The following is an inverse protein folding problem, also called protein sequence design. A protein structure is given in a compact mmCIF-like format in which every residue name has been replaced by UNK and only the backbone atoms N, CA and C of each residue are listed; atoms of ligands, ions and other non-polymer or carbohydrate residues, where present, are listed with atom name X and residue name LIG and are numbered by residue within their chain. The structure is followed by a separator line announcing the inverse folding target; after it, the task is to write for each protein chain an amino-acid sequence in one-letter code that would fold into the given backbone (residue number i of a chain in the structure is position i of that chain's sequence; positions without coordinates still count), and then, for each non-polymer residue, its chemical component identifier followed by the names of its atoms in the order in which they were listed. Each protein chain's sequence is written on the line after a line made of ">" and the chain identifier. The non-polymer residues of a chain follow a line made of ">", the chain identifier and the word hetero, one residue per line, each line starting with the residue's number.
data_IF_113418339052
#
_entry.id   IF_113418339052
#
_cell.length_a   1.000
_cell.length_b   1.000
_cell.length_c   1.000
_cell.angle_alpha   90.00
_cell.angle_beta   90.00
_cell.angle_gamma   90.00
#
_symmetry.space_group_name_H-M   'P 1'
#
loop_
_entity.id
_entity.type
_entity.pdbx_description
1 polymer ?
#
# COMPACT_ATOMS: atom_id res chain seq x y z
N UNK A 1 -33.74 48.27 -21.89
CA UNK A 1 -35.00 49.77 -21.50
C UNK A 1 -33.73 50.77 -20.87
N UNK A 2 -33.46 51.24 -21.72
CA UNK A 2 -34.16 52.68 -21.53
C UNK A 2 -33.19 53.86 -20.59
N UNK A 3 -32.83 55.10 -21.41
CA UNK A 3 -31.88 56.08 -20.63
C UNK A 3 -30.51 56.30 -21.13
N UNK A 4 -29.27 56.77 -20.86
CA UNK A 4 -29.86 58.30 -21.97
C UNK A 4 -29.42 59.15 -22.94
N UNK A 5 -30.31 59.27 -24.14
CA UNK A 5 -29.38 59.82 -25.10
C UNK A 5 -30.00 61.16 -25.26
N UNK A 6 -29.54 62.24 -24.90
CA UNK A 6 -29.97 63.44 -25.18
C UNK A 6 -29.29 64.61 -24.38
N UNK A 7 -28.00 65.07 -25.18
CA UNK A 7 -27.28 66.29 -24.71
C UNK A 7 -26.46 66.61 -26.37
N UNK A 8 -27.12 66.60 -27.35
CA UNK A 8 -26.61 67.16 -28.17
C UNK A 8 -27.48 68.16 -29.52
N UNK A 9 -28.35 69.19 -28.56
CA UNK A 9 -29.12 69.70 -29.98
C UNK A 9 -29.45 71.01 -28.80
N UNK A 10 -28.17 71.76 -28.71
CA UNK A 10 -28.61 73.25 -28.59
C UNK A 10 -27.23 74.22 -28.70
N UNK A 11 -26.71 74.27 -30.45
CA UNK A 11 -26.09 75.32 -30.50
C UNK A 11 -26.02 75.54 -31.92
N UNK A 12 -27.12 75.97 -33.09
CA UNK A 12 -27.32 76.45 -34.18
C UNK A 12 -28.23 77.33 -34.51
N UNK A 13 -28.48 77.80 -33.58
CA UNK A 13 -29.73 78.97 -33.61
C UNK A 13 -29.21 80.37 -32.53
N UNK A 14 -28.29 81.13 -32.77
CA UNK A 14 -28.19 82.19 -32.05
C UNK A 14 -26.96 82.75 -32.90
N UNK A 15 -27.07 83.36 -34.24
CA UNK A 15 -25.76 84.67 -34.83
C UNK A 15 -27.12 85.16 -36.07
N UNK A 16 -28.32 84.89 -35.42
CA UNK A 16 -28.96 86.03 -36.16
C UNK A 16 -29.53 86.78 -35.18
N UNK A 17 -28.64 87.20 -34.34
CA UNK A 17 -28.96 88.59 -34.21
C UNK A 17 -28.15 90.03 -34.69
N UNK A 18 -29.36 90.41 -35.56
CA UNK A 18 -29.83 91.55 -35.68
C UNK A 18 -28.59 92.67 -35.55
N UNK A 19 -27.95 93.16 -36.46
CA UNK A 19 -27.41 93.94 -36.43
C UNK A 19 -28.28 95.07 -36.71
N UNK A 20 -28.79 95.75 -35.60
CA UNK A 20 -29.47 97.08 -35.72
C UNK A 20 -28.49 97.94 -36.70
N UNK A 21 -28.90 98.20 -37.93
CA UNK A 21 -28.31 99.12 -38.76
C UNK A 21 -28.88 100.61 -37.90
N UNK A 22 -28.35 101.36 -37.38
CA UNK A 22 -28.99 102.23 -37.12
C UNK A 22 -29.59 103.31 -38.43
N UNK A 23 -30.82 103.39 -38.46
CA UNK A 23 -30.90 103.97 -39.82
C UNK A 23 -30.57 105.34 -39.46
N UNK A 24 -29.79 105.28 -40.96
CA UNK A 24 -29.02 106.62 -41.35
C UNK A 24 -30.50 107.70 -41.48
N UNK A 25 -30.87 108.40 -41.04
CA UNK A 25 -31.79 109.80 -40.86
C UNK A 25 -30.92 110.13 -41.84
N UNK A 26 -31.53 110.34 -43.04
CA UNK A 26 -30.88 111.53 -44.12
C UNK A 26 -31.91 112.52 -43.78
N UNK A 27 -30.70 113.57 -43.22
CA UNK A 27 -31.95 114.95 -43.35
C UNK A 27 -32.58 115.46 -44.27
N UNK A 28 -33.71 115.54 -44.95
CA UNK A 28 -34.13 115.79 -45.93
C UNK A 28 -33.23 115.99 -46.90
N UNK A 29 -33.36 115.36 -48.43
CA UNK A 29 -32.56 116.79 -49.93
C UNK A 29 -33.64 117.45 -49.53
N UNK A 30 -33.63 118.68 -49.57
CA UNK A 30 -34.30 119.66 -49.82
C UNK A 30 -33.69 120.21 -51.23
N UNK A 31 -34.33 119.78 -52.55
CA UNK A 31 -34.20 120.32 -53.86
C UNK A 31 -34.97 121.33 -53.94
N UNK A 32 -34.68 122.74 -53.65
CA UNK A 32 -35.12 123.86 -53.73
C UNK A 32 -33.68 124.58 -54.98
N UNK A 33 -33.73 124.29 -56.22
CA UNK A 33 -32.53 125.55 -56.77
C UNK A 33 -33.38 126.52 -57.48
N UNK A 34 -33.91 127.33 -56.88
CA UNK A 34 -34.39 128.08 -57.51
C UNK A 34 -33.48 129.39 -57.24
N UNK A 35 -32.76 129.81 -58.39
CA UNK A 35 -31.15 131.39 -57.57
C UNK A 35 -32.61 132.94 -57.95
N UNK A 36 -32.34 133.19 -57.11
CA UNK A 36 -32.69 134.77 -57.11
C UNK A 36 -31.50 135.40 -55.20
N UNK A 37 -30.38 135.74 -55.58
CA UNK A 37 -29.44 136.26 -54.62
C UNK A 37 -28.16 135.13 -54.88
N UNK A 38 -27.24 135.35 -54.99
CA UNK A 38 -25.79 134.68 -54.96
C UNK A 38 -25.49 134.46 -53.49
N UNK A 39 -25.90 135.06 -52.95
CA UNK A 39 -25.30 134.85 -51.37
C UNK A 39 -26.11 134.04 -50.34
N UNK A 40 -27.12 133.62 -50.87
CA UNK A 40 -28.12 132.60 -50.10
C UNK A 40 -27.90 131.17 -50.61
N UNK A 41 -27.84 131.39 -51.98
CA UNK A 41 -27.69 129.33 -52.74
C UNK A 41 -26.10 129.68 -52.05
N UNK A 42 -25.06 130.18 -51.72
CA UNK A 42 -23.78 129.39 -51.64
C UNK A 42 -24.03 129.07 -50.02
N UNK A 43 -24.82 129.87 -49.13
CA UNK A 43 -25.09 129.25 -47.61
C UNK A 43 -25.43 127.72 -47.58
N UNK A 44 -26.80 127.42 -48.26
CA UNK A 44 -27.11 126.31 -48.25
C UNK A 44 -26.48 125.08 -49.18
N UNK A 45 -25.07 125.23 -50.10
CA UNK A 45 -24.52 125.09 -50.68
C UNK A 45 -23.06 124.27 -49.21
N UNK A 46 -23.07 125.41 -49.11
CA UNK A 46 -21.99 125.48 -47.76
C UNK A 46 -22.81 124.44 -46.64
N UNK A 47 -24.09 124.44 -46.31
CA UNK A 47 -24.78 123.69 -45.25
C UNK A 47 -24.82 121.89 -45.83
N UNK A 48 -25.12 121.89 -47.28
CA UNK A 48 -24.95 120.46 -47.70
C UNK A 48 -23.82 120.10 -48.04
N UNK A 49 -22.55 120.76 -48.52
CA UNK A 49 -21.33 120.08 -47.93
C UNK A 49 -20.93 119.65 -46.88
N UNK A 50 -21.05 120.45 -45.59
CA UNK A 50 -21.09 120.11 -44.47
C UNK A 50 -21.71 119.00 -43.88
N UNK A 51 -22.86 118.53 -44.24
CA UNK A 51 -23.73 117.62 -44.16
C UNK A 51 -23.14 116.56 -44.74
N UNK A 52 -22.94 116.16 -46.16
CA UNK A 52 -21.96 115.61 -46.52
C UNK A 52 -20.54 115.01 -46.07
N UNK A 53 -19.73 115.77 -45.38
CA UNK A 53 -18.84 115.95 -44.88
C UNK A 53 -18.71 114.76 -43.49
N UNK A 54 -19.96 115.47 -42.70
CA UNK A 54 -20.20 114.54 -41.79
C UNK A 54 -20.84 112.72 -41.53
N UNK A 55 -21.69 112.65 -43.01
CA UNK A 55 -21.97 111.64 -43.58
C UNK A 55 -20.89 110.63 -43.58
N UNK A 56 -19.81 111.38 -44.69
CA UNK A 56 -18.14 110.50 -45.14
C UNK A 56 -18.16 110.03 -43.79
N UNK A 57 -17.69 111.18 -42.83
CA UNK A 57 -17.31 110.84 -41.87
C UNK A 57 -17.97 109.21 -40.46
N UNK A 58 -19.25 109.40 -40.63
CA UNK A 58 -20.02 108.46 -40.29
C UNK A 58 -19.69 106.92 -40.66
N UNK A 59 -19.80 107.14 -42.35
CA UNK A 59 -19.59 106.18 -43.23
C UNK A 59 -18.01 105.23 -43.25
N UNK A 60 -17.42 106.24 -42.70
CA UNK A 60 -15.96 105.83 -42.72
C UNK A 60 -15.92 105.40 -41.19
N UNK A 61 -16.73 105.29 -40.08
CA UNK A 61 -16.58 105.43 -38.47
C UNK A 61 -16.90 103.59 -38.97
N UNK A 62 -18.20 103.85 -39.43
CA UNK A 62 -19.22 102.30 -39.58
C UNK A 62 -18.61 101.20 -40.26
N UNK A 63 -17.52 102.02 -41.47
CA UNK A 63 -16.69 100.81 -42.21
C UNK A 63 -15.59 100.28 -41.44
N UNK A 64 -15.02 100.89 -40.44
CA UNK A 64 -13.50 100.99 -39.39
C UNK A 64 -14.46 99.56 -38.46
N UNK A 65 -15.72 99.83 -37.55
CA UNK A 65 -16.57 99.25 -36.75
C UNK A 65 -16.66 97.56 -37.63
N UNK A 66 -17.50 98.00 -38.64
CA UNK A 66 -17.73 96.43 -39.42
C UNK A 66 -16.49 95.83 -39.80
N UNK A 67 -14.85 96.41 -40.01
CA UNK A 67 -13.79 95.84 -40.35
C UNK A 67 -13.15 94.73 -38.64
N UNK A 68 -13.42 95.87 -37.52
CA UNK A 68 -13.03 94.75 -36.40
C UNK A 68 -14.11 94.12 -36.41
N UNK A 69 -15.34 94.60 -36.37
CA UNK A 69 -16.31 92.84 -36.13
C UNK A 69 -16.19 92.01 -37.10
N UNK A 70 -15.98 91.79 -38.13
CA UNK A 70 -15.29 91.06 -39.27
C UNK A 70 -13.98 90.38 -38.64
N UNK A 71 -13.00 90.99 -38.04
CA UNK A 71 -11.74 90.37 -37.43
C UNK A 71 -12.27 89.44 -36.07
N UNK A 72 -12.92 89.87 -35.58
CA UNK A 72 -13.75 89.65 -34.24
C UNK A 72 -14.16 87.98 -34.29
N UNK A 73 -15.08 88.01 -35.32
CA UNK A 73 -15.71 86.77 -36.21
C UNK A 73 -14.60 85.38 -35.97
N UNK A 74 -13.77 86.42 -37.21
CA UNK A 74 -12.67 85.19 -37.66
C UNK A 74 -11.37 84.46 -36.37
N UNK A 75 -11.86 85.50 -35.83
CA UNK A 75 -10.92 84.73 -34.06
C UNK A 75 -12.29 83.90 -33.70
N UNK A 76 -12.92 84.10 -33.45
CA UNK A 76 -14.32 83.38 -33.00
C UNK A 76 -13.74 81.54 -33.96
N UNK A 77 -14.46 82.21 -35.03
CA UNK A 77 -14.50 80.95 -36.00
C UNK A 77 -13.02 79.95 -35.60
N UNK A 78 -12.07 80.21 -35.94
CA UNK A 78 -10.61 80.02 -35.45
C UNK A 78 -10.50 78.73 -33.93
N UNK A 79 -10.75 79.85 -33.23
CA UNK A 79 -11.06 79.16 -31.46
C UNK A 79 -12.45 78.08 -31.86
N UNK A 80 -13.56 78.36 -32.41
CA UNK A 80 -14.48 76.91 -32.55
C UNK A 80 -14.00 75.93 -33.30
N UNK A 81 -13.18 76.19 -34.35
CA UNK A 81 -11.84 75.24 -34.99
C UNK A 81 -11.38 73.72 -33.92
N UNK A 82 -10.82 74.93 -33.52
CA UNK A 82 -9.77 74.49 -31.95
C UNK A 82 -10.46 73.83 -31.70
N UNK A 83 -11.35 74.05 -30.87
CA UNK A 83 -12.52 73.49 -29.95
C UNK A 83 -12.66 72.37 -30.71
N UNK A 84 -13.18 71.87 -31.51
CA UNK A 84 -13.88 71.30 -32.48
C UNK A 84 -13.04 69.70 -32.29
N UNK A 85 -11.76 70.62 -32.89
CA UNK A 85 -10.61 69.49 -32.77
C UNK A 85 -10.24 68.76 -31.49
N UNK A 86 -10.07 69.41 -30.94
CA UNK A 86 -9.77 68.95 -29.29
C UNK A 86 -10.93 67.79 -28.90
N UNK A 87 -12.03 68.59 -29.11
CA UNK A 87 -13.35 67.72 -28.71
C UNK A 87 -13.46 65.61 -29.58
N UNK A 88 -12.88 66.02 -30.80
CA UNK A 88 -12.80 65.11 -31.67
C UNK A 88 -11.64 64.31 -31.25
N UNK A 89 -10.28 64.68 -30.52
CA UNK A 89 -8.97 64.11 -29.97
C UNK A 89 -9.93 63.13 -28.42
N UNK A 90 -10.46 64.44 -28.12
CA UNK A 90 -11.06 63.72 -26.38
C UNK A 90 -12.01 62.35 -27.06
N UNK A 91 -12.66 62.29 -27.71
CA UNK A 91 -13.54 61.32 -28.02
C UNK A 91 -12.95 60.20 -28.25
N UNK A 92 -11.93 60.24 -29.58
CA UNK A 92 -11.06 59.22 -29.62
C UNK A 92 -9.92 58.75 -28.51
N UNK A 93 -9.85 59.35 -27.53
CA UNK A 93 -9.03 58.83 -26.40
C UNK A 93 -10.40 57.90 -25.42
N UNK A 94 -11.56 58.82 -25.67
CA UNK A 94 -12.61 57.82 -24.72
C UNK A 94 -12.73 56.54 -25.62
N UNK A 95 -12.94 56.51 -26.59
CA UNK A 95 -13.18 55.36 -27.32
C UNK A 95 -12.28 54.23 -27.32
N UNK A 96 -10.48 54.62 -27.19
CA UNK A 96 -9.61 53.63 -26.81
C UNK A 96 -9.22 53.14 -25.49
N UNK A 97 -9.72 54.02 -24.63
CA UNK A 97 -10.07 53.67 -23.22
C UNK A 97 -11.28 52.48 -23.47
N UNK A 98 -12.26 52.36 -23.95
CA UNK A 98 -13.49 51.64 -24.01
C UNK A 98 -12.85 50.45 -24.17
N UNK A 99 -12.59 50.45 -25.18
CA UNK A 99 -11.75 49.30 -26.02
C UNK A 99 -10.51 48.52 -25.15
N UNK A 100 -9.88 49.05 -24.33
CA UNK A 100 -8.88 48.68 -23.69
C UNK A 100 -10.11 48.26 -22.27
N UNK A 101 -10.99 48.44 -21.65
CA UNK A 101 -11.54 48.00 -20.73
C UNK A 101 -12.37 47.22 -21.05
N UNK A 102 -13.18 46.74 -22.28
CA UNK A 102 -13.32 45.43 -22.84
C UNK A 102 -12.42 44.32 -22.63
N UNK A 103 -11.65 44.41 -23.55
CA UNK A 103 -10.60 43.43 -23.58
C UNK A 103 -9.67 43.44 -21.97
N UNK A 104 -9.43 44.26 -21.13
CA UNK A 104 -9.06 43.93 -19.96
C UNK A 104 -10.78 42.96 -18.85
N UNK A 105 -11.70 43.44 -19.26
CA UNK A 105 -13.03 42.08 -19.03
C UNK A 105 -12.93 41.35 -19.49
N UNK A 106 -12.37 40.99 -20.77
CA UNK A 106 -12.04 39.62 -21.40
C UNK A 106 -11.30 38.63 -20.88
N UNK A 107 -10.13 39.03 -20.31
CA UNK A 107 -8.41 38.35 -19.83
C UNK A 107 -9.49 38.20 -18.53
N UNK A 108 -9.77 39.05 -17.77
CA UNK A 108 -10.71 38.94 -16.34
C UNK A 108 -11.55 37.99 -16.74
N UNK A 109 -12.15 37.26 -17.57
CA UNK A 109 -13.04 36.25 -17.08
C UNK A 109 -12.80 34.85 -18.02
N UNK A 110 -11.62 34.92 -18.59
CA UNK A 110 -10.81 33.98 -19.55
C UNK A 110 -10.11 33.30 -17.97
N UNK A 111 -9.07 34.49 -17.09
CA UNK A 111 -8.42 33.74 -16.33
C UNK A 111 -9.67 33.17 -15.10
N UNK A 112 -10.60 33.59 -14.55
CA UNK A 112 -11.84 33.52 -13.86
C UNK A 112 -12.30 31.54 -14.56
N UNK A 113 -12.22 31.55 -15.60
CA UNK A 113 -12.45 30.08 -16.26
C UNK A 113 -11.14 29.12 -16.09
N UNK A 114 -10.25 30.11 -16.13
CA UNK A 114 -9.04 28.93 -16.07
C UNK A 114 -8.67 28.89 -14.52
N UNK A 115 -9.02 29.08 -13.56
CA UNK A 115 -9.15 28.75 -11.97
C UNK A 115 -9.80 28.27 -12.16
N UNK A 116 -11.65 28.24 -12.46
CA UNK A 116 -13.03 27.22 -12.17
C UNK A 116 -11.95 25.79 -12.43
N UNK A 117 -11.60 25.81 -13.56
CA UNK A 117 -11.03 24.59 -14.45
C UNK A 117 -9.85 23.75 -13.58
N UNK A 118 -8.94 25.03 -13.25
CA UNK A 118 -7.93 24.24 -12.00
C UNK A 118 -8.37 23.81 -10.56
N UNK A 119 -9.49 24.40 -9.84
CA UNK A 119 -10.18 24.24 -8.94
C UNK A 119 -10.75 22.33 -9.19
N UNK A 120 -11.56 22.40 -10.31
CA UNK A 120 -11.59 21.17 -10.70
C UNK A 120 -10.54 20.07 -11.04
N UNK A 121 -9.85 20.07 -11.38
CA UNK A 121 -8.83 19.08 -10.93
C UNK A 121 -7.97 19.03 -9.72
N UNK A 122 -7.74 19.41 -8.64
CA UNK A 122 -7.75 19.91 -7.39
C UNK A 122 -8.47 19.20 -6.46
N UNK A 123 -10.02 19.23 -7.22
CA UNK A 123 -10.97 18.20 -6.61
C UNK A 123 -10.96 17.29 -6.80
N UNK A 124 -10.72 16.53 -7.81
CA UNK A 124 -10.42 15.17 -8.85
C UNK A 124 -9.15 14.35 -8.02
N UNK A 125 -8.12 15.10 -8.03
CA UNK A 125 -6.86 14.34 -7.73
C UNK A 125 -7.04 14.36 -6.05
N UNK A 126 -7.86 15.32 -5.21
CA UNK A 126 -8.59 15.11 -3.95
C UNK A 126 -8.95 13.67 -3.94
N UNK A 127 -9.72 13.72 -4.60
CA UNK A 127 -10.84 12.45 -4.61
C UNK A 127 -9.92 10.94 -4.39
N UNK A 128 -9.24 11.12 -5.79
CA UNK A 128 -8.31 9.93 -5.85
C UNK A 128 -7.09 9.72 -4.91
N UNK A 129 -6.78 10.94 -4.40
CA UNK A 129 -6.02 10.74 -3.09
C UNK A 129 -6.62 10.05 -2.00
N UNK A 130 -7.70 10.44 -1.52
CA UNK A 130 -8.85 10.10 -0.95
C UNK A 130 -8.81 8.11 -0.88
N UNK A 131 -9.46 7.95 -1.48
CA UNK A 131 -9.12 6.42 -2.37
C UNK A 131 -8.55 5.48 -2.56
N UNK A 132 -7.17 6.09 -2.81
CA UNK A 132 -5.88 5.44 -2.44
C UNK A 132 -5.67 5.64 -0.63
N UNK A 133 -5.83 6.53 0.01
CA UNK A 133 -5.50 6.30 1.37
C UNK A 133 -6.43 5.03 1.88
N UNK A 134 -7.70 4.89 1.36
CA UNK A 134 -8.85 4.09 1.68
C UNK A 134 -8.12 2.43 1.46
N UNK A 135 -7.63 2.72 0.31
CA UNK A 135 -6.63 1.72 -0.02
C UNK A 135 -5.78 1.12 0.36
N UNK A 136 -4.82 1.77 0.80
CA UNK A 136 -3.74 1.47 1.92
C UNK A 136 -4.05 1.45 3.08
N UNK A 137 -5.41 1.75 3.68
CA UNK A 137 -5.92 1.14 5.04
C UNK A 137 -6.30 0.17 5.02
N UNK A 138 -7.24 -0.39 4.25
CA UNK A 138 -7.54 -2.32 4.06
C UNK A 138 -6.71 -2.72 3.75
N UNK A 139 -5.61 -2.50 2.74
CA UNK A 139 -4.22 -3.28 2.56
C UNK A 139 -3.36 -3.19 4.23
N UNK A 140 -3.36 -2.66 4.69
CA UNK A 140 -2.67 -2.72 6.24
C UNK A 140 -3.48 -3.45 6.76
N UNK A 141 -4.93 -3.84 7.12
CA UNK A 141 -5.60 -4.73 8.32
C UNK A 141 -5.65 -6.07 7.75
N UNK A 142 -5.59 -6.09 6.33
CA UNK A 142 -4.88 -7.40 5.53
C UNK A 142 -3.86 -8.01 6.24
N UNK A 143 -2.75 -7.45 6.17
CA UNK A 143 -1.44 -7.17 6.79
C UNK A 143 -1.31 -7.71 8.16
N UNK A 144 -1.91 -7.31 9.01
CA UNK A 144 -2.01 -7.26 10.22
C UNK A 144 -3.21 -8.76 10.93
N UNK A 145 -3.58 -8.94 9.61
CA UNK A 145 -4.48 -10.27 10.14
C UNK A 145 -3.83 -11.47 9.67
N UNK A 146 -3.30 -11.47 8.69
CA UNK A 146 -2.19 -12.26 8.17
C UNK A 146 -0.88 -12.64 9.31
N UNK A 147 -0.55 -11.38 9.67
CA UNK A 147 0.32 -12.06 10.73
C UNK A 147 0.19 -12.28 12.22
N UNK A 148 -1.05 -12.10 12.42
CA UNK A 148 -1.90 -12.45 13.29
C UNK A 148 -2.46 -14.46 13.23
N UNK A 149 -2.23 -14.64 11.75
CA UNK A 149 -1.89 -16.19 11.34
C UNK A 149 -0.95 -16.84 11.74
N UNK A 150 -0.06 -16.32 10.81
CA UNK A 150 1.62 -16.56 11.07
C UNK A 150 1.98 -17.11 12.53
N UNK A 151 1.83 -16.19 13.53
CA UNK A 151 2.04 -15.91 15.18
C UNK A 151 1.15 -17.14 15.74
N UNK A 152 -0.35 -17.76 15.46
CA UNK A 152 -0.70 -18.34 15.65
C UNK A 152 -0.35 -20.06 14.98
N UNK A 153 0.02 -20.31 13.79
CA UNK A 153 0.61 -21.49 12.97
C UNK A 153 1.79 -21.52 13.91
N UNK A 154 3.12 -20.46 13.89
CA UNK A 154 4.34 -20.71 14.61
C UNK A 154 4.42 -21.31 16.56
N UNK A 155 3.01 -20.70 16.47
CA UNK A 155 2.72 -21.31 18.31
C UNK A 155 2.18 -22.80 18.19
N UNK A 156 1.27 -23.12 17.49
CA UNK A 156 1.32 -24.45 16.62
C UNK A 156 2.01 -25.73 16.20
N UNK A 157 3.18 -24.42 15.54
CA UNK A 157 4.24 -25.83 15.24
C UNK A 157 5.11 -25.92 16.43
N UNK A 158 5.46 -25.16 17.47
CA UNK A 158 6.64 -25.21 18.49
C UNK A 158 5.59 -25.57 19.47
N UNK A 159 4.72 -26.30 19.75
CA UNK A 159 3.88 -26.97 20.52
C UNK A 159 3.53 -28.24 19.99
N UNK A 160 4.23 -28.61 18.60
CA UNK A 160 3.84 -29.75 17.74
C UNK A 160 5.50 -30.48 18.64
N UNK A 161 6.57 -29.86 17.97
CA UNK A 161 7.78 -30.30 18.31
C UNK A 161 8.01 -30.78 19.82
N UNK A 162 7.93 -29.61 20.89
CA UNK A 162 7.65 -30.10 21.72
C UNK A 162 6.96 -31.51 22.15
N UNK A 163 5.51 -31.86 21.41
CA UNK A 163 4.96 -33.40 21.71
C UNK A 163 6.05 -33.84 21.25
N UNK A 164 6.30 -33.68 20.29
CA UNK A 164 7.12 -34.49 19.14
C UNK A 164 8.82 -35.14 19.92
N UNK A 165 9.16 -34.17 20.42
CA UNK A 165 10.23 -34.61 21.57
C UNK A 165 10.31 -35.25 22.78
N UNK A 166 9.12 -35.21 23.34
CA UNK A 166 8.21 -35.62 24.22
C UNK A 166 7.94 -37.40 24.42
N UNK A 167 7.37 -38.05 22.89
CA UNK A 167 7.20 -38.80 22.71
C UNK A 167 8.50 -39.40 22.51
N UNK A 168 9.38 -38.79 21.93
CA UNK A 168 10.70 -39.76 21.56
C UNK A 168 11.10 -39.97 23.21
N UNK A 169 10.98 -39.25 23.54
CA UNK A 169 12.01 -39.42 25.34
C UNK A 169 11.14 -40.80 25.89
N UNK A 170 9.73 -40.76 25.55
CA UNK A 170 9.02 -42.14 26.06
C UNK A 170 9.42 -42.84 25.37
N UNK A 171 9.56 -43.04 24.21
CA UNK A 171 9.84 -44.62 23.17
C UNK A 171 11.11 -44.66 23.72
N UNK A 172 12.13 -43.67 23.69
CA UNK A 172 13.25 -44.25 24.34
C UNK A 172 13.77 -45.04 25.32
N UNK A 173 12.95 -44.24 26.54
CA UNK A 173 13.05 -45.49 27.81
C UNK A 173 12.22 -46.15 27.95
N UNK A 174 11.13 -46.87 27.00
CA UNK A 174 10.45 -47.86 26.98
C UNK A 174 11.44 -49.09 26.71
N UNK A 175 12.09 -48.56 25.35
CA UNK A 175 13.01 -49.39 24.44
C UNK A 175 13.92 -49.38 25.87
N UNK A 176 14.76 -48.91 26.06
CA UNK A 176 15.72 -48.89 27.18
C UNK A 176 15.69 -50.17 28.10
N UNK A 177 14.14 -49.84 28.82
CA UNK A 177 13.89 -51.08 30.34
C UNK A 177 13.34 -52.40 29.17
N UNK A 178 12.54 -52.83 28.08
CA UNK A 178 12.82 -53.52 26.99
C UNK A 178 14.18 -54.38 26.87
N UNK A 179 15.17 -54.16 26.49
CA UNK A 179 16.11 -54.00 26.24
C UNK A 179 16.90 -54.79 27.48
N UNK A 180 16.67 -53.48 28.22
CA UNK A 180 17.50 -54.38 30.10
C UNK A 180 16.42 -55.87 30.34
N UNK A 181 15.30 -55.81 30.33
CA UNK A 181 14.49 -57.12 30.35
C UNK A 181 14.86 -58.12 29.21
N UNK A 182 15.16 -58.12 28.13
CA UNK A 182 15.54 -58.93 27.62
C UNK A 182 16.83 -59.44 28.18
N UNK A 183 18.17 -58.45 28.47
CA UNK A 183 19.57 -59.01 28.43
C UNK A 183 18.99 -59.70 30.09
N UNK A 184 18.30 -59.70 31.01
CA UNK A 184 17.87 -60.37 31.83
C UNK A 184 17.41 -61.87 31.80
N UNK A 185 16.48 -62.03 30.81
CA UNK A 185 15.83 -62.90 30.41
C UNK A 185 16.96 -63.94 29.48
N UNK A 186 17.87 -63.61 28.41
CA UNK A 186 18.60 -64.08 28.09
C UNK A 186 20.06 -64.04 28.95
N UNK A 187 20.30 -63.98 30.00
CA UNK A 187 21.12 -64.29 30.89
C UNK A 187 21.27 -65.40 31.76
N UNK A 188 19.53 -65.32 32.08
CA UNK A 188 18.65 -66.31 32.83
C UNK A 188 18.66 -67.52 31.75
N UNK A 189 18.56 -67.38 30.50
CA UNK A 189 18.61 -68.51 29.41
C UNK A 189 19.98 -69.00 29.57
N UNK A 190 20.86 -68.30 29.26
CA UNK A 190 22.60 -68.88 29.19
C UNK A 190 22.88 -69.91 30.48
N UNK A 191 22.49 -69.66 31.61
CA UNK A 191 22.45 -70.17 33.06
C UNK A 191 21.99 -71.26 33.38
N UNK A 192 20.55 -71.26 32.27
CA UNK A 192 20.26 -72.85 32.26
C UNK A 192 20.22 -73.50 31.12
N UNK A 193 20.78 -73.27 29.96
CA UNK A 193 21.97 -73.87 29.05
C UNK A 193 22.76 -74.78 29.54
N UNK A 194 23.86 -73.78 30.60
CA UNK A 194 25.15 -74.38 30.76
C UNK A 194 24.46 -75.54 32.24
N UNK A 195 23.49 -75.27 32.81
CA UNK A 195 22.85 -76.07 33.82
C UNK A 195 22.83 -77.07 33.59
N UNK A 196 21.74 -77.20 32.12
CA UNK A 196 20.91 -78.52 31.63
C UNK A 196 22.19 -79.20 30.50
N UNK A 197 23.26 -78.44 29.55
CA UNK A 197 24.91 -79.08 29.67
C UNK A 197 25.37 -79.89 30.89
N UNK A 198 25.60 -79.61 32.01
CA UNK A 198 26.33 -80.20 33.47
C UNK A 198 25.39 -80.95 33.70
N UNK A 199 23.92 -80.82 33.71
CA UNK A 199 23.16 -82.16 34.37
C UNK A 199 23.38 -83.03 32.92
N UNK A 200 22.99 -82.98 31.98
CA UNK A 200 23.79 -83.83 31.05
C UNK A 200 24.55 -84.67 30.71
N UNK A 201 25.72 -84.06 30.98
CA UNK A 201 27.25 -84.64 30.63
C UNK A 201 27.07 -85.38 32.34
N UNK A 202 27.33 -85.20 33.62
CA UNK A 202 26.60 -85.99 34.83
C UNK A 202 25.55 -87.27 34.16
N UNK A 203 24.70 -87.19 34.35
CA UNK A 203 23.78 -87.95 33.91
C UNK A 203 24.47 -89.11 32.43
N UNK A 204 25.07 -88.97 31.16
CA UNK A 204 25.74 -89.72 30.74
C UNK A 204 26.75 -89.87 31.32
N UNK A 205 27.71 -89.38 32.57
CA UNK A 205 28.58 -90.12 32.74
C UNK A 205 28.22 -91.08 33.73
N UNK A 206 27.17 -90.85 34.35
CA UNK A 206 26.45 -91.60 35.50
C UNK A 206 26.20 -93.22 34.77
N UNK A 207 24.97 -92.96 33.34
CA UNK A 207 24.58 -94.00 32.83
C UNK A 207 26.14 -94.49 31.94
N UNK A 208 26.92 -94.37 31.42
CA UNK A 208 28.51 -95.19 31.15
C UNK A 208 28.48 -95.62 32.37
N UNK A 209 28.85 -95.28 33.77
CA UNK A 209 28.91 -96.14 34.76
C UNK A 209 28.23 -97.48 35.51
N UNK A 210 27.10 -97.16 35.23
CA UNK A 210 25.82 -98.17 34.94
C UNK A 210 25.86 -99.21 34.20
N UNK A 211 26.52 -98.86 33.03
CA UNK A 211 26.45 -99.84 31.96
C UNK A 211 27.93 -100.77 32.07
N UNK A 212 28.72 -100.32 32.72
CA UNK A 212 30.17 -100.88 32.94
C UNK A 212 30.38 -101.92 34.54
N UNK A 213 28.87 -101.88 35.13
CA UNK A 213 28.60 -102.93 35.93
C UNK A 213 28.67 -103.94 35.75
N UNK A 214 29.01 -105.20 36.27
CA UNK A 214 29.09 -106.43 35.98
C UNK A 214 28.08 -107.10 36.05
N UNK A 215 27.56 -108.07 35.34
CA UNK A 215 26.14 -108.95 35.28
C UNK A 215 27.15 -110.33 36.13
N UNK A 216 25.69 -111.14 36.86
CA UNK A 216 26.53 -111.84 37.91
C UNK A 216 26.27 -113.24 36.97
N UNK A 217 27.89 -114.02 36.84
CA UNK A 217 27.87 -114.86 36.19
C UNK A 217 27.37 -116.26 36.62
N UNK A 218 27.55 -116.95 38.22
CA UNK A 218 26.63 -118.09 38.89
C UNK A 218 26.10 -117.88 39.45
N UNK A 219 24.46 -118.97 39.60
CA UNK A 219 23.72 -119.07 39.97
C UNK A 219 23.57 -119.28 41.01
N UNK A 220 22.80 -118.47 41.81
CA UNK A 220 22.25 -118.74 43.05
C UNK A 220 23.41 -118.13 44.15
N UNK A 221 24.15 -116.80 43.60
CA UNK A 221 25.54 -116.13 44.47
C UNK A 221 24.84 -114.68 44.35
N UNK A 222 24.94 -113.82 44.98
CA UNK A 222 24.55 -112.75 45.02
C UNK A 222 26.09 -111.84 44.73
N UNK A 223 25.40 -111.02 43.86
CA UNK A 223 27.05 -109.94 43.45
C UNK A 223 27.01 -108.49 43.56
N UNK A 224 27.98 -108.12 43.92
CA UNK A 224 28.46 -106.51 44.08
C UNK A 224 29.42 -106.25 43.24
N UNK A 225 28.92 -104.98 42.52
CA UNK A 225 29.45 -104.29 41.19
C UNK A 225 30.03 -103.00 41.94
N UNK A 226 31.22 -102.15 41.34
CA UNK A 226 31.29 -101.24 40.97
C UNK A 226 32.32 -100.45 40.29
N UNK A 227 31.34 -99.57 39.32
CA UNK A 227 32.28 -99.33 38.18
C UNK A 227 32.43 -97.36 38.12
N UNK A 228 33.29 -96.91 37.18
CA UNK A 228 33.37 -95.74 36.72
C UNK A 228 32.74 -95.11 35.58
N UNK A 229 32.32 -94.18 35.51
CA UNK A 229 32.03 -94.03 33.78
C UNK A 229 32.65 -92.22 33.58
N UNK A 230 32.85 -92.39 33.07
CA UNK A 230 33.11 -90.83 32.21
C UNK A 230 32.71 -90.47 31.02
N UNK A 231 31.97 -88.59 30.94
CA UNK A 231 31.32 -88.43 29.71
C UNK A 231 31.72 -87.07 29.93
N UNK A 232 32.80 -86.54 28.43
CA UNK A 232 33.71 -85.24 28.30
C UNK A 232 34.78 -85.18 30.01
N UNK A 233 33.96 -83.82 30.59
CA UNK A 233 34.40 -83.22 31.45
C UNK A 233 33.76 -84.22 33.24
N UNK A 234 33.07 -84.66 32.87
CA UNK A 234 32.71 -85.35 34.06
C UNK A 234 32.70 -86.81 34.40
N UNK A 235 32.68 -87.11 35.77
CA UNK A 235 33.00 -88.54 36.10
C UNK A 235 31.58 -89.10 37.49
N UNK A 236 31.60 -90.30 36.83
CA UNK A 236 30.43 -90.76 37.71
C UNK A 236 30.73 -91.72 38.56
N UNK A 237 30.51 -92.46 39.26
CA UNK A 237 30.95 -93.84 40.60
C UNK A 237 29.37 -94.25 40.40
N UNK A 238 29.11 -95.69 39.74
CA UNK A 238 28.27 -96.82 39.82
C UNK A 238 28.07 -97.74 41.14
N UNK A 239 27.26 -98.32 41.90
CA UNK A 239 27.40 -99.24 42.32
C UNK A 239 26.11 -99.53 42.21
N UNK A 240 26.37 -101.09 41.62
CA UNK A 240 25.94 -102.50 41.72
C UNK A 240 25.39 -103.47 42.55
N UNK A 241 24.22 -103.96 42.30
CA UNK A 241 23.73 -105.95 42.68
C UNK A 241 23.09 -106.13 42.05
N UNK A 242 23.22 -107.38 41.80
CA UNK A 242 22.61 -108.23 40.52
C UNK A 242 22.69 -110.52 41.46
N UNK A 243 21.64 -110.84 41.23
CA UNK A 243 21.36 -111.86 41.67
C UNK A 243 20.59 -112.80 40.85
N UNK A 244 21.76 -114.08 39.98
CA UNK A 244 21.00 -114.74 39.02
C UNK A 244 20.17 -116.18 39.78
N UNK A 245 18.67 -115.94 39.46
CA UNK A 245 17.80 -116.99 40.23
C UNK A 245 18.17 -118.39 39.84
N UNK A 246 18.20 -118.75 38.36
CA UNK A 246 18.21 -119.87 37.85
C UNK A 246 19.32 -119.36 36.31
N UNK A 247 19.71 -120.37 35.57
CA UNK A 247 20.18 -120.02 33.63
C UNK A 247 19.94 -119.20 32.97
N UNK A 248 18.68 -119.44 33.56
CA UNK A 248 17.59 -118.61 32.55
C UNK A 248 16.64 -117.04 33.09
N UNK A 249 16.86 -116.62 34.17
CA UNK A 249 16.75 -115.63 34.65
C UNK A 249 18.12 -114.91 35.65
N UNK A 250 17.71 -113.61 35.19
CA UNK A 250 19.12 -112.44 36.42
C UNK A 250 18.37 -111.73 36.49
N UNK A 251 18.46 -110.93 37.42
CA UNK A 251 18.35 -109.27 37.70
C UNK A 251 19.67 -108.25 38.40
N UNK A 252 19.35 -107.17 38.14
CA UNK A 252 20.39 -106.72 38.16
C UNK A 252 19.79 -104.86 38.49
N UNK A 253 20.34 -104.47 39.75
CA UNK A 253 20.01 -103.09 39.77
C UNK A 253 21.25 -102.50 40.15
N UNK A 254 21.28 -100.94 39.93
CA UNK A 254 22.60 -100.12 39.82
C UNK A 254 21.97 -98.68 40.50
N UNK A 255 22.92 -98.06 40.62
CA UNK A 255 22.76 -96.59 41.65
C UNK A 255 23.80 -95.83 40.93
N UNK A 256 24.21 -94.75 40.84
CA UNK A 256 25.47 -94.62 39.91
C UNK A 256 25.15 -92.79 40.12
N UNK A 257 25.52 -92.05 41.26
CA UNK A 257 25.99 -90.54 41.09
C UNK A 257 27.77 -89.94 40.61
N UNK A 258 27.39 -88.74 40.30
CA UNK A 258 28.80 -87.94 39.45
C UNK A 258 29.74 -87.75 41.17
N UNK A 259 31.27 -87.57 41.12
CA UNK A 259 32.11 -87.80 41.58
C UNK A 259 32.56 -86.63 42.51
N UNK A 260 32.17 -85.64 41.75
CA UNK A 260 32.70 -83.82 41.79
C UNK A 260 31.58 -83.87 43.27
N UNK A 261 30.30 -83.48 42.81
CA UNK A 261 29.35 -82.89 43.49
C UNK A 261 28.07 -83.80 44.29
N UNK A 262 28.22 -85.37 44.04
CA UNK A 262 27.38 -86.31 44.40
C UNK A 262 25.90 -85.35 43.99
N UNK A 263 25.47 -84.77 43.25
CA UNK A 263 24.40 -84.38 42.79
C UNK A 263 23.89 -84.60 41.31
N UNK A 264 22.56 -84.99 41.56
CA UNK A 264 22.24 -86.29 39.95
C UNK A 264 22.20 -87.15 40.43
N UNK A 265 21.48 -88.06 41.00
CA UNK A 265 21.41 -89.58 41.20
C UNK A 265 20.68 -90.27 40.06
N UNK A 266 21.41 -91.49 38.50
CA UNK A 266 20.67 -92.26 38.34
C UNK A 266 20.32 -93.71 38.96
N UNK A 267 19.77 -94.15 38.67
CA UNK A 267 18.89 -95.41 38.83
C UNK A 267 18.75 -96.58 37.85
N UNK A 268 18.90 -97.75 37.79
CA UNK A 268 18.74 -98.56 37.00
C UNK A 268 18.05 -100.35 37.20
N UNK A 269 17.33 -100.76 36.43
CA UNK A 269 16.66 -101.79 36.98
C UNK A 269 16.91 -102.62 35.99
N UNK A 270 17.27 -104.03 35.39
CA UNK A 270 16.81 -105.03 34.64
C UNK A 270 16.90 -106.21 34.78
N UNK A 271 16.09 -106.75 34.10
CA UNK A 271 16.21 -108.53 34.06
C UNK A 271 16.37 -109.04 33.24
N UNK A 272 17.07 -110.22 33.03
CA UNK A 272 17.50 -110.86 31.76
C UNK A 272 17.05 -112.26 31.84
N UNK A 273 16.43 -112.73 31.08
CA UNK A 273 15.40 -114.07 30.39
C UNK A 273 16.17 -114.80 29.40
N UNK A 274 16.92 -115.99 29.21
CA UNK A 274 17.37 -117.10 28.27
C UNK A 274 16.24 -117.91 28.32
N UNK A 275 16.62 -118.71 27.09
CA UNK A 275 15.72 -119.50 26.73
C UNK A 275 16.34 -120.60 25.72
#
# INVERSE_FOLDING_TARGET
>A
MNKVTLVVTAVSVALLSHSAIADVSWAGWNNNIYSENSHADAAKTSNNLNVLAKNVDSVNADLQNSKAAQNSINQNQSLVNQTQSNINQSQAATNQNQAMLNHKQDVINNDQAVINTKQDVINKDQAVINTKQDGINKDQAVINTKQDGINKDQTVFNNNQIAVNNQQKVINKQVDSRLNQLDGRVNSLDRRVDSLNNELKRGLASQSALSGLFQPYNVGKFNVSMALGGYESNTALALGSGYRVNENIAFKTGVASNTEDFKGVSYNAAVNFEW
#
